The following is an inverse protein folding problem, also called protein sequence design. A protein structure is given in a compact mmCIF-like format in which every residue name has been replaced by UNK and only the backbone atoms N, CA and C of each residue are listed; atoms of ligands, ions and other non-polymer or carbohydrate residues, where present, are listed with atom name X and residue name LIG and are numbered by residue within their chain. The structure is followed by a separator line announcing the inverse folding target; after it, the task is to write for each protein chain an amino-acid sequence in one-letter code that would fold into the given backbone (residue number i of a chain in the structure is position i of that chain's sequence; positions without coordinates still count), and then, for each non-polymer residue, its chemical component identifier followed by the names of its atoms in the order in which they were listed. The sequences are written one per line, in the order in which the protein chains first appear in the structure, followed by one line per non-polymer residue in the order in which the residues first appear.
data_IF_191530215212
#
_entry.id   IF_191530215212
#
_cell.length_a   1.000
_cell.length_b   1.000
_cell.length_c   1.000
_cell.angle_alpha   90.00
_cell.angle_beta   90.00
_cell.angle_gamma   90.00
#
_symmetry.space_group_name_H-M   'P 1'
#
loop_
_entity.id
_entity.type
_entity.pdbx_description
1 polymer ?
#
# COMPACT_ATOMS: atom_id res chain seq x y z
N UNK A 1 -8.37 -41.71 -65.02
CA UNK A 1 -8.93 -39.92 -64.35
C UNK A 1 -10.04 -39.54 -63.23
N UNK A 2 -9.05 -39.44 -62.38
CA UNK A 2 -9.74 -38.67 -60.96
C UNK A 2 -10.95 -38.25 -60.97
N UNK A 3 -11.99 -38.86 -60.19
CA UNK A 3 -13.15 -37.52 -60.64
C UNK A 3 -12.95 -36.49 -59.07
N UNK A 4 -13.98 -35.28 -59.50
CA UNK A 4 -13.64 -35.00 -58.77
C UNK A 4 -14.25 -35.04 -56.90
N UNK A 5 -15.17 -35.65 -57.17
CA UNK A 5 -15.43 -36.43 -55.57
C UNK A 5 -13.84 -37.40 -54.81
N UNK A 6 -13.01 -37.77 -55.92
CA UNK A 6 -11.90 -37.96 -55.34
C UNK A 6 -11.01 -37.40 -55.05
N UNK A 7 -10.94 -36.24 -55.74
CA UNK A 7 -10.30 -35.17 -54.79
C UNK A 7 -10.08 -34.36 -54.16
N UNK A 8 -11.98 -34.31 -53.80
CA UNK A 8 -12.58 -33.31 -52.21
C UNK A 8 -12.51 -34.65 -51.33
N UNK A 9 -12.42 -35.57 -51.25
CA UNK A 9 -12.70 -36.70 -50.27
C UNK A 9 -10.56 -36.77 -49.63
N UNK A 10 -9.91 -36.43 -51.27
CA UNK A 10 -8.43 -36.57 -50.42
C UNK A 10 -8.44 -35.53 -49.88
N UNK A 11 -8.58 -34.29 -50.06
CA UNK A 11 -8.90 -32.87 -49.61
C UNK A 11 -9.11 -33.40 -48.00
N UNK A 12 -10.44 -33.46 -47.98
CA UNK A 12 -10.80 -33.90 -46.42
C UNK A 12 -10.12 -34.25 -45.47
N UNK A 13 -9.17 -36.13 -46.23
CA UNK A 13 -8.65 -36.90 -45.37
C UNK A 13 -6.92 -35.83 -44.86
N UNK A 14 -6.76 -34.97 -46.15
CA UNK A 14 -5.24 -34.56 -45.55
C UNK A 14 -6.09 -33.06 -44.66
N UNK A 15 -6.97 -32.24 -44.34
CA UNK A 15 -7.18 -31.82 -43.59
C UNK A 15 -7.48 -32.57 -42.41
N UNK A 16 -8.20 -33.78 -41.95
CA UNK A 16 -7.99 -34.45 -41.18
C UNK A 16 -7.23 -35.09 -40.37
N UNK A 17 -6.04 -35.42 -41.52
CA UNK A 17 -4.24 -35.62 -40.78
C UNK A 17 -4.05 -34.03 -40.20
N UNK A 18 -4.28 -33.20 -40.87
CA UNK A 18 -3.50 -31.65 -40.47
C UNK A 18 -3.65 -31.43 -38.80
N UNK A 19 -5.44 -31.44 -38.74
CA UNK A 19 -6.12 -31.28 -37.67
C UNK A 19 -5.42 -32.09 -36.52
N UNK A 20 -5.53 -33.79 -36.71
CA UNK A 20 -4.77 -34.50 -36.04
C UNK A 20 -3.35 -34.21 -35.54
N UNK A 21 -2.43 -34.32 -35.84
CA UNK A 21 -1.19 -33.34 -35.87
C UNK A 21 -1.55 -32.38 -34.83
N UNK A 22 -1.97 -31.18 -35.36
CA UNK A 22 -2.42 -29.82 -34.20
C UNK A 22 -3.12 -30.51 -32.82
N UNK A 23 -3.73 -31.28 -33.12
CA UNK A 23 -4.37 -31.54 -31.66
C UNK A 23 -3.19 -31.92 -30.63
N UNK A 24 -2.93 -33.14 -31.41
CA UNK A 24 -1.56 -33.86 -30.61
C UNK A 24 -0.46 -33.13 -30.48
N UNK A 25 -0.24 -31.67 -31.31
CA UNK A 25 0.82 -30.81 -30.65
C UNK A 25 -0.15 -30.01 -29.67
N UNK A 26 -1.33 -29.57 -29.44
CA UNK A 26 -1.87 -28.70 -28.48
C UNK A 26 -1.82 -29.50 -27.60
N UNK A 27 -1.84 -30.92 -27.29
CA UNK A 27 -1.82 -31.74 -25.94
C UNK A 27 -0.61 -31.69 -24.85
N UNK A 28 0.31 -31.86 -26.31
CA UNK A 28 1.72 -31.74 -25.23
C UNK A 28 2.36 -30.55 -24.59
N UNK A 29 1.56 -29.55 -25.47
CA UNK A 29 1.82 -28.26 -24.87
C UNK A 29 1.01 -27.68 -23.82
N UNK A 30 -0.17 -28.62 -23.48
CA UNK A 30 -0.75 -28.21 -21.97
C UNK A 30 -0.52 -29.28 -20.99
N UNK A 31 0.13 -30.08 -21.78
CA UNK A 31 0.70 -31.05 -20.41
C UNK A 31 2.18 -30.51 -20.20
N UNK A 32 3.19 -30.14 -21.08
CA UNK A 32 4.35 -29.46 -20.21
C UNK A 32 4.03 -28.08 -19.85
N UNK A 33 3.02 -27.42 -19.97
CA UNK A 33 2.00 -26.08 -18.82
C UNK A 33 2.29 -26.76 -17.72
N UNK A 34 1.34 -27.80 -17.60
CA UNK A 34 0.90 -28.28 -16.22
C UNK A 34 1.88 -29.05 -15.78
N UNK A 35 3.09 -29.22 -16.11
CA UNK A 35 4.27 -29.80 -15.51
C UNK A 35 4.97 -28.74 -15.12
N UNK A 36 5.45 -27.31 -15.88
CA UNK A 36 5.94 -26.06 -15.41
C UNK A 36 4.86 -25.58 -14.34
N UNK A 37 3.95 -25.55 -13.97
CA UNK A 37 2.70 -25.03 -12.85
C UNK A 37 3.18 -25.53 -11.89
N UNK A 38 2.96 -27.17 -12.18
CA UNK A 38 3.30 -28.00 -10.81
C UNK A 38 4.42 -27.82 -10.19
N UNK A 39 5.72 -27.35 -10.83
CA UNK A 39 6.92 -27.25 -9.97
C UNK A 39 7.22 -25.54 -9.89
N UNK A 40 6.32 -24.84 -10.66
CA UNK A 40 6.65 -22.77 -9.76
C UNK A 40 5.81 -23.37 -8.60
N UNK A 41 4.44 -23.97 -8.57
CA UNK A 41 3.36 -24.35 -6.92
C UNK A 41 4.35 -24.78 -6.28
N UNK A 42 5.34 -25.83 -6.24
CA UNK A 42 6.08 -26.24 -5.27
C UNK A 42 7.45 -25.31 -4.98
N UNK A 43 8.02 -24.49 -5.90
CA UNK A 43 8.67 -23.58 -5.68
C UNK A 43 8.32 -22.58 -4.50
N UNK A 44 6.64 -21.54 -4.83
CA UNK A 44 6.09 -21.26 -4.47
C UNK A 44 6.03 -21.53 -3.09
N UNK A 45 5.62 -22.87 -2.58
CA UNK A 45 5.06 -23.44 -1.71
C UNK A 45 6.75 -23.41 -0.32
N UNK A 46 7.85 -23.64 -1.44
CA UNK A 46 8.44 -24.27 -0.07
C UNK A 46 9.68 -22.51 0.10
N UNK A 47 9.48 -21.61 -0.97
CA UNK A 47 9.66 -20.33 -0.56
C UNK A 47 8.65 -19.98 0.15
N UNK A 48 7.02 -20.17 0.77
CA UNK A 48 6.63 -19.14 1.58
C UNK A 48 7.03 -20.10 2.55
N UNK A 49 7.04 -21.63 2.97
CA UNK A 49 7.64 -22.80 4.16
C UNK A 49 8.90 -21.84 4.76
N UNK A 50 9.84 -21.40 3.78
CA UNK A 50 11.21 -21.02 4.19
C UNK A 50 10.58 -19.42 4.59
N UNK A 51 9.69 -18.36 3.91
CA UNK A 51 9.70 -17.41 4.65
C UNK A 51 8.83 -17.71 6.19
N UNK A 52 7.91 -18.40 5.75
CA UNK A 52 6.67 -18.89 7.35
C UNK A 52 7.91 -19.28 8.55
N UNK A 53 8.99 -19.94 8.18
CA UNK A 53 10.25 -20.25 9.02
C UNK A 53 11.19 -19.54 9.62
N UNK A 54 11.42 -18.40 8.95
CA UNK A 54 12.17 -16.88 9.24
C UNK A 54 11.35 -16.38 9.89
N UNK A 55 10.29 -15.65 9.61
CA UNK A 55 9.11 -14.97 10.81
C UNK A 55 8.72 -15.85 11.57
N UNK A 56 8.44 -17.12 11.90
CA UNK A 56 8.50 -17.75 13.41
C UNK A 56 9.49 -17.70 13.94
N UNK A 57 11.01 -17.69 13.47
CA UNK A 57 11.92 -17.35 14.76
C UNK A 57 12.95 -16.05 14.80
N UNK A 58 11.98 -15.39 15.84
CA UNK A 58 13.12 -14.45 16.14
C UNK A 58 13.77 -14.95 17.18
N UNK A 59 15.63 -14.85 17.05
CA UNK A 59 16.04 -15.26 17.84
C UNK A 59 16.20 -15.11 19.15
N UNK A 60 16.77 -15.79 20.05
CA UNK A 60 16.75 -15.57 21.52
C UNK A 60 17.32 -14.16 21.77
N UNK A 61 18.18 -13.61 20.73
CA UNK A 61 18.92 -12.03 21.00
C UNK A 61 17.95 -11.56 20.91
N UNK A 62 17.56 -10.92 19.54
CA UNK A 62 16.08 -10.83 18.90
C UNK A 62 14.92 -10.26 19.95
N UNK A 63 14.71 -11.21 20.58
CA UNK A 63 13.59 -11.07 21.81
C UNK A 63 14.14 -10.61 23.52
N UNK A 64 15.50 -10.75 23.44
CA UNK A 64 16.24 -10.13 24.42
C UNK A 64 16.37 -8.31 24.56
N UNK A 65 16.74 -8.19 23.03
CA UNK A 65 16.72 -6.88 22.62
C UNK A 65 15.35 -6.56 22.34
N UNK A 66 14.32 -7.09 22.16
CA UNK A 66 12.49 -6.44 22.46
C UNK A 66 12.47 -6.36 23.48
N UNK A 67 12.95 -6.88 24.98
CA UNK A 67 12.64 -6.90 26.14
C UNK A 67 13.60 -5.84 26.92
N UNK A 68 14.60 -5.26 26.30
CA UNK A 68 15.38 -4.32 26.70
C UNK A 68 15.09 -3.32 25.95
N UNK A 69 14.18 -2.62 25.14
CA UNK A 69 13.28 -1.61 24.78
C UNK A 69 12.32 -1.46 25.05
N UNK A 70 11.68 -2.34 26.20
CA UNK A 70 10.87 -2.29 26.65
C UNK A 70 9.66 -2.52 25.97
N UNK A 71 9.89 -4.04 25.21
CA UNK A 71 8.41 -4.37 24.39
C UNK A 71 8.28 -5.99 25.10
N UNK A 72 7.01 -6.36 25.66
CA UNK A 72 6.49 -7.29 25.97
C UNK A 72 5.82 -8.02 25.01
N UNK A 73 5.90 -9.36 25.10
CA UNK A 73 5.13 -10.57 23.80
C UNK A 73 3.92 -10.40 24.86
N UNK A 74 2.45 -10.37 23.74
CA UNK A 74 1.18 -10.52 24.51
C UNK A 74 0.66 -12.18 24.22
N UNK A 75 -0.33 -12.49 24.98
CA UNK A 75 -0.49 -14.13 24.79
C UNK A 75 -1.34 -14.16 23.45
N UNK A 76 -1.43 -13.31 22.33
CA UNK A 76 -2.06 -13.46 20.74
C UNK A 76 -0.40 -13.78 20.63
N UNK A 77 -0.03 -13.63 20.99
CA UNK A 77 1.81 -13.99 20.02
C UNK A 77 2.46 -12.80 19.72
N UNK A 78 2.30 -11.77 19.96
CA UNK A 78 2.45 -10.06 19.14
C UNK A 78 3.38 -9.28 20.36
N UNK A 79 3.96 -8.26 20.35
CA UNK A 79 5.01 -7.67 21.04
C UNK A 79 4.70 -6.60 21.19
N UNK A 80 4.03 -5.43 22.12
CA UNK A 80 3.47 -4.25 22.41
C UNK A 80 4.56 -3.66 23.33
N UNK A 81 4.76 -2.63 23.58
CA UNK A 81 5.97 -1.38 24.45
C UNK A 81 4.98 -2.14 25.68
N UNK A 82 5.58 -2.54 26.91
CA UNK A 82 5.35 -2.76 28.27
C UNK A 82 4.78 -1.54 28.54
N UNK A 83 3.75 -1.70 29.23
CA UNK A 83 2.74 -1.18 30.07
C UNK A 83 1.66 -0.50 28.85
N UNK A 84 1.57 -0.28 27.32
CA UNK A 84 1.03 -0.17 26.45
C UNK A 84 0.41 -1.45 26.14
N UNK A 85 -0.10 -2.26 27.08
CA UNK A 85 -1.15 -3.72 26.16
C UNK A 85 -2.26 -2.87 25.72
N UNK A 86 -2.61 -2.40 24.85
CA UNK A 86 -3.97 -2.98 23.63
C UNK A 86 -4.79 -2.72 24.02
N UNK A 87 -5.81 -2.78 24.88
CA UNK A 87 -6.88 -3.30 25.87
C UNK A 87 -7.43 -4.63 24.65
N UNK A 88 -7.54 -5.59 24.79
CA UNK A 88 -8.68 -6.96 24.00
C UNK A 88 -8.78 -6.69 23.23
N UNK A 89 -8.42 -6.54 21.97
CA UNK A 89 -8.54 -6.37 20.47
C UNK A 89 -8.70 -7.54 19.73
N UNK A 90 -10.32 -7.51 19.12
CA UNK A 90 -10.66 -8.42 18.43
C UNK A 90 -10.60 -8.64 17.31
N UNK A 91 -10.07 -8.96 16.10
CA UNK A 91 -10.14 -8.46 14.53
C UNK A 91 -11.71 -8.21 14.22
N UNK A 92 -12.22 -7.59 13.40
CA UNK A 92 -13.32 -7.57 13.05
C UNK A 92 -13.98 -8.41 12.27
N UNK A 93 -13.12 -9.74 11.55
CA UNK A 93 -13.20 -10.92 10.93
C UNK A 93 -13.84 -11.37 12.19
N UNK A 94 -13.23 -11.92 13.50
CA UNK A 94 -13.71 -12.65 14.46
C UNK A 94 -14.37 -12.15 14.88
N UNK A 95 -14.76 -10.67 15.49
CA UNK A 95 -15.75 -10.40 15.84
C UNK A 95 -17.18 -10.44 15.17
N UNK A 96 -16.81 -10.88 14.03
CA UNK A 96 -18.42 -11.37 13.59
C UNK A 96 -18.62 -12.83 14.18
N UNK A 97 -18.44 -13.69 14.68
CA UNK A 97 -18.59 -14.70 15.36
C UNK A 97 -18.81 -14.52 16.69
N UNK A 98 -20.10 -15.00 16.82
CA UNK A 98 -20.87 -14.92 17.87
C UNK A 98 -20.18 -15.78 19.40
N UNK A 99 -19.51 -16.62 19.41
CA UNK A 99 -18.64 -17.43 20.47
C UNK A 99 -17.59 -16.82 20.50
N UNK A 100 -16.91 -16.19 19.69
CA UNK A 100 -15.11 -15.47 19.79
C UNK A 100 -15.55 -13.77 20.48
N UNK A 101 -16.41 -13.19 19.93
CA UNK A 101 -16.82 -11.63 20.47
C UNK A 101 -17.24 -11.97 22.17
N UNK A 102 -18.23 -13.45 22.40
CA UNK A 102 -18.11 -13.27 23.93
C UNK A 102 -17.19 -13.56 24.69
N UNK A 103 -16.17 -14.85 24.23
CA UNK A 103 -15.20 -15.27 25.09
C UNK A 103 -14.37 -13.92 25.19
N UNK A 104 -13.81 -12.90 23.97
CA UNK A 104 -13.08 -11.80 23.96
C UNK A 104 -13.76 -11.11 24.66
N UNK A 105 -14.97 -10.49 24.94
CA UNK A 105 -15.68 -9.74 25.72
C UNK A 105 -15.36 -10.29 27.09
N UNK A 106 -15.74 -11.14 27.86
CA UNK A 106 -15.81 -12.01 29.09
C UNK A 106 -13.93 -12.17 29.43
N UNK A 107 -13.18 -12.40 28.86
CA UNK A 107 -11.47 -11.99 28.36
C UNK A 107 -11.48 -10.03 29.29
N UNK A 108 -11.87 -9.29 28.20
CA UNK A 108 -11.54 -7.56 28.54
C UNK A 108 -12.61 -7.50 29.81
N UNK A 109 -13.53 -8.08 30.16
CA UNK A 109 -14.36 -7.78 31.89
C UNK A 109 -13.39 -7.97 32.93
N UNK A 110 -13.38 -9.50 32.42
CA UNK A 110 -12.32 -10.08 33.93
C UNK A 110 -11.09 -8.99 33.89
N UNK A 111 -10.90 -8.97 32.79
CA UNK A 111 -9.41 -7.61 32.98
C UNK A 111 -9.66 -6.23 33.33
N UNK A 112 -10.81 -5.95 33.84
CA UNK A 112 -11.58 -4.73 34.54
C UNK A 112 -11.39 -3.93 33.22
N UNK A 113 -11.15 -4.08 31.08
CA UNK A 113 -10.96 -2.94 30.27
C UNK A 113 -12.13 -3.48 29.20
N UNK A 114 -12.29 -2.38 28.23
CA UNK A 114 -13.21 -2.51 27.10
C UNK A 114 -12.14 -3.63 26.17
N UNK A 115 -13.05 -4.07 25.52
CA UNK A 115 -12.99 -4.75 24.21
C UNK A 115 -12.38 -3.76 23.10
N UNK A 116 -11.93 -3.84 22.59
CA UNK A 116 -11.75 -3.12 20.97
C UNK A 116 -11.84 -3.55 20.00
N UNK A 117 -12.74 -3.36 18.65
CA UNK A 117 -12.80 -3.76 17.48
C UNK A 117 -11.47 -3.57 16.85
N UNK A 118 -10.61 -4.01 16.42
CA UNK A 118 -9.55 -3.35 15.48
C UNK A 118 -9.81 -4.38 13.75
N UNK A 119 -9.95 -3.60 12.72
CA UNK A 119 -9.76 -4.17 11.55
C UNK A 119 -8.34 -3.88 10.91
N UNK A 120 -7.90 -5.15 10.53
CA UNK A 120 -6.58 -5.65 10.11
C UNK A 120 -6.78 -5.22 8.31
N UNK A 121 -7.72 -5.16 8.04
CA UNK A 121 -7.65 -4.99 6.27
C UNK A 121 -7.37 -3.32 6.41
N UNK A 122 -7.79 -2.76 7.86
CA UNK A 122 -7.42 -0.92 6.90
C UNK A 122 -6.22 -1.12 6.82
N UNK A 123 -5.61 -0.96 5.77
CA UNK A 123 -4.64 -0.21 5.49
C UNK A 123 -4.56 1.15 6.45
N UNK A 124 -3.32 1.21 7.22
CA UNK A 124 -3.15 2.55 8.47
C UNK A 124 -4.04 3.32 8.14
N UNK A 125 -4.71 3.50 8.65
CA UNK A 125 -5.62 4.73 8.16
C UNK A 125 -4.67 6.05 8.65
N UNK A 126 -3.97 6.48 7.91
CA UNK A 126 -2.95 7.54 7.61
C UNK A 126 -3.27 8.91 7.62
N UNK A 127 -4.90 8.91 7.50
CA UNK A 127 -5.64 10.49 7.61
C UNK A 127 -5.78 10.63 9.45
N UNK A 128 -4.93 9.84 10.38
CA UNK A 128 -5.09 10.25 11.65
C UNK A 128 -3.93 10.86 12.33
N UNK A 129 -2.75 10.86 11.50
CA UNK A 129 -1.56 11.31 11.45
C UNK A 129 -2.00 12.90 11.56
N UNK A 130 -1.54 13.82 13.15
CA UNK A 130 -2.22 14.86 12.99
C UNK A 130 -1.25 15.77 12.25
N UNK A 131 -2.36 16.78 11.58
CA UNK A 131 -1.29 17.76 10.31
C UNK A 131 -0.05 18.25 10.74
N UNK A 132 1.11 17.45 9.60
CA UNK A 132 1.98 18.26 10.88
C UNK A 132 2.62 19.47 10.49
N UNK A 133 3.60 19.53 11.40
CA UNK A 133 3.72 21.44 11.80
C UNK A 133 4.20 21.81 10.32
N UNK A 134 3.78 22.97 10.64
CA UNK A 134 3.32 24.02 9.60
C UNK A 134 5.31 25.45 10.25
N UNK A 135 5.35 25.10 9.19
CA UNK A 135 6.92 26.08 8.94
C UNK A 135 6.32 27.26 9.20
N UNK A 136 6.12 28.33 9.74
CA UNK A 136 5.37 29.71 10.27
C UNK A 136 6.98 30.17 10.10
N UNK A 137 7.89 30.08 9.85
CA UNK A 137 9.21 30.79 10.12
C UNK A 137 9.60 31.89 8.93
N UNK A 138 8.65 31.19 7.45
CA UNK A 138 9.13 31.50 6.31
C UNK A 138 7.95 32.78 6.24
N UNK A 139 7.93 33.89 5.39
CA UNK A 139 7.04 34.75 5.12
C UNK A 139 6.47 34.85 4.08
N UNK A 140 6.47 33.74 2.93
CA UNK A 140 6.69 33.57 1.73
C UNK A 140 5.08 32.58 1.68
N UNK A 141 4.24 32.72 1.78
CA UNK A 141 2.88 31.84 1.53
C UNK A 141 2.29 31.40 -0.12
N UNK A 142 2.99 32.25 -0.79
CA UNK A 142 2.63 31.47 -2.68
C UNK A 142 3.97 31.18 -2.57
N UNK A 143 4.55 30.50 -3.72
CA UNK A 143 5.17 30.45 -4.38
C UNK A 143 4.85 29.57 -6.22
N UNK A 144 5.11 30.41 -7.77
CA UNK A 144 4.03 29.85 -8.38
C UNK A 144 5.09 28.97 -9.68
N UNK A 145 4.58 27.99 -10.00
CA UNK A 145 5.65 27.49 -11.28
C UNK A 145 4.75 27.99 -12.25
N UNK A 146 4.84 29.40 -13.11
CA UNK A 146 4.68 29.24 -14.65
C UNK A 146 4.35 28.01 -15.67
N UNK A 147 5.70 27.49 -15.93
CA UNK A 147 5.95 26.76 -16.41
C UNK A 147 5.53 25.30 -16.18
N UNK A 148 5.23 25.05 -14.83
CA UNK A 148 3.74 24.00 -15.12
C UNK A 148 2.54 23.87 -14.30
N UNK A 149 2.32 25.29 -14.63
CA UNK A 149 1.21 26.26 -13.91
C UNK A 149 0.57 25.83 -12.65
N UNK A 150 1.74 25.27 -11.81
CA UNK A 150 1.31 24.65 -10.26
C UNK A 150 1.95 25.92 -9.36
N UNK A 151 0.43 26.16 -8.49
CA UNK A 151 1.01 27.17 -7.63
C UNK A 151 0.68 26.37 -6.26
N UNK A 152 2.19 26.28 -5.59
CA UNK A 152 2.21 26.16 -4.36
C UNK A 152 1.99 27.22 -3.21
N UNK A 153 1.21 26.90 -2.75
CA UNK A 153 0.71 27.69 -1.50
C UNK A 153 0.52 26.80 -0.36
N UNK A 154 1.13 27.80 1.08
CA UNK A 154 1.47 27.16 2.30
C UNK A 154 0.19 26.96 3.13
N UNK A 155 -0.12 25.72 3.76
CA UNK A 155 -1.30 25.28 4.63
C UNK A 155 -2.24 26.00 4.95
N UNK A 156 -1.61 27.05 5.96
CA UNK A 156 -2.12 28.16 6.72
C UNK A 156 -2.90 28.77 5.73
N UNK A 157 -1.93 29.71 4.62
CA UNK A 157 -2.38 30.65 3.98
C UNK A 157 -3.91 30.09 2.77
N UNK A 158 -3.64 28.59 2.35
CA UNK A 158 -4.80 28.02 1.26
C UNK A 158 -6.42 28.23 2.62
N UNK A 159 -6.28 27.94 3.85
CA UNK A 159 -7.25 27.88 4.90
C UNK A 159 -7.57 29.59 5.28
N UNK A 160 -6.71 29.99 5.25
CA UNK A 160 -6.92 31.77 5.74
C UNK A 160 -7.26 32.81 4.40
N UNK A 161 -6.98 32.40 3.38
CA UNK A 161 -7.24 33.18 1.97
C UNK A 161 -7.54 32.22 1.09
N UNK A 162 -8.79 32.17 1.04
CA UNK A 162 -10.01 31.32 -0.37
C UNK A 162 -10.24 31.83 -1.57
N UNK A 163 -10.09 33.45 -1.43
CA UNK A 163 -9.79 33.96 -2.82
C UNK A 163 -8.57 34.39 -3.67
N UNK A 164 -7.62 34.00 -2.58
CA UNK A 164 -5.72 33.62 -3.70
C UNK A 164 -6.51 32.24 -4.14
N UNK A 165 -6.83 31.12 -3.44
CA UNK A 165 -7.00 30.18 -4.10
C UNK A 165 -8.07 30.41 -5.35
N UNK A 166 -9.27 30.89 -5.34
CA UNK A 166 -9.85 30.95 -5.70
C UNK A 166 -9.55 31.48 -7.36
N UNK A 167 -8.47 32.96 -7.58
CA UNK A 167 -7.84 33.34 -8.45
C UNK A 167 -7.08 32.52 -9.17
N UNK A 168 -5.88 31.93 -8.22
CA UNK A 168 -5.17 31.13 -9.00
C UNK A 168 -5.63 30.03 -10.28
N UNK A 169 -6.80 29.39 -8.93
CA UNK A 169 -7.52 28.21 -10.34
C UNK A 169 -8.49 28.80 -11.87
N UNK A 170 -8.79 30.27 -11.59
CA UNK A 170 -9.59 31.29 -12.22
C UNK A 170 -8.24 31.39 -13.14
N UNK A 171 -6.96 31.83 -13.01
CA UNK A 171 -6.06 32.20 -13.45
C UNK A 171 -5.39 30.80 -14.76
N UNK A 172 -5.69 29.58 -13.87
CA UNK A 172 -5.88 27.76 -14.52
C UNK A 172 -4.63 27.57 -14.02
N UNK A 173 -4.20 27.88 -12.67
CA UNK A 173 -3.10 26.88 -11.63
C UNK A 173 -3.63 26.18 -11.47
N UNK A 174 -2.86 24.84 -11.12
CA UNK A 174 -2.93 23.63 -10.01
C UNK A 174 -2.66 23.83 -9.08
N UNK A 175 -3.21 24.53 -7.65
CA UNK A 175 -2.79 24.76 -6.65
C UNK A 175 -2.46 23.35 -5.60
N UNK A 176 -1.23 23.20 -5.13
CA UNK A 176 -0.91 22.87 -4.25
C UNK A 176 -0.57 22.97 -3.20
N UNK A 177 -0.64 22.30 -1.65
CA UNK A 177 -0.45 22.64 -0.57
C UNK A 177 0.95 22.33 -0.43
N UNK A 178 1.44 23.03 0.59
CA UNK A 178 3.05 22.82 1.37
C UNK A 178 2.88 23.03 2.41
N UNK A 179 3.50 22.50 3.65
CA UNK A 179 3.60 22.86 5.03
C UNK A 179 5.41 22.99 5.37
N UNK A 180 5.84 22.33 4.86
CA UNK A 180 7.87 23.11 5.17
C UNK A 180 8.35 23.13 3.20
N UNK A 181 9.63 23.20 3.91
CA UNK A 181 10.24 23.51 2.45
C UNK A 181 10.65 22.31 1.77
N UNK A 182 10.91 21.10 2.72
CA UNK A 182 11.08 20.13 1.83
C UNK A 182 9.88 19.09 1.52
N UNK A 183 8.68 20.21 1.38
CA UNK A 183 7.32 19.86 0.98
C UNK A 183 7.35 19.87 -1.07
N UNK A 184 8.43 21.00 -1.40
CA UNK A 184 8.68 21.43 -2.31
C UNK A 184 9.24 20.96 -3.12
N UNK A 185 8.89 21.22 -4.44
CA UNK A 185 10.30 20.92 -5.40
C UNK A 185 11.48 21.23 -5.74
N UNK A 186 12.90 20.73 -6.01
CA UNK A 186 14.20 21.69 -5.58
C UNK A 186 14.40 22.55 -6.12
N UNK A 187 13.54 23.03 -7.45
CA UNK A 187 13.51 24.09 -8.13
C UNK A 187 12.81 25.20 -7.32
N UNK A 188 12.10 24.63 -6.73
CA UNK A 188 10.96 25.61 -6.30
C UNK A 188 11.19 25.89 -4.44
N UNK A 189 12.51 25.21 -4.01
CA UNK A 189 12.65 25.40 -2.70
C UNK A 189 14.14 26.12 -3.13
N UNK A 190 14.28 26.35 -3.85
CA UNK A 190 15.47 27.85 -4.74
C UNK A 190 15.16 28.92 -4.90
N UNK A 191 13.65 28.55 -5.25
CA UNK A 191 12.73 30.25 -6.03
C UNK A 191 12.31 30.35 -4.29
N UNK A 192 11.55 29.59 -3.46
CA UNK A 192 10.94 30.35 -2.17
C UNK A 192 12.64 30.96 -1.36
N UNK A 193 13.56 30.45 -1.32
CA UNK A 193 14.96 30.76 -0.68
C UNK A 193 14.94 32.14 -1.21
N UNK A 194 14.70 32.45 -2.23
CA UNK A 194 15.16 33.23 -3.28
C UNK A 194 14.12 34.90 -3.00
N UNK A 195 12.79 34.29 -3.08
CA UNK A 195 11.94 35.30 -2.30
C UNK A 195 12.19 35.34 -1.15
N UNK A 196 12.15 34.95 0.36
CA UNK A 196 12.95 35.09 1.56
C UNK A 196 13.48 35.72 1.49
N UNK A 197 14.83 36.05 0.64
CA UNK A 197 15.76 36.96 0.53
C UNK A 197 15.53 38.16 0.02
N UNK A 198 14.43 38.03 -0.78
CA UNK A 198 13.84 39.79 -1.99
C UNK A 198 12.96 40.33 -0.45
N UNK A 199 11.93 39.28 0.58
CA UNK A 199 11.33 40.13 1.43
C UNK A 199 11.78 40.17 2.73
N UNK A 200 13.08 40.29 2.85
CA UNK A 200 14.19 40.33 3.95
C UNK A 200 14.82 41.67 3.68
N UNK A 201 14.48 42.09 2.53
CA UNK A 201 15.39 43.23 2.26
C UNK A 201 14.67 44.68 2.18
N UNK A 202 13.48 45.15 2.71
CA UNK A 202 13.42 46.11 3.71
C UNK A 202 13.44 46.27 5.02
N UNK A 203 14.39 47.27 5.47
CA UNK A 203 15.03 47.74 6.67
C UNK A 203 14.55 49.14 6.47
#
# INVERSE_FOLDING_TARGET
MTTPTDAALAAILKQMQTLTEKVTAQDKRLDDLHEFNTKILDEKKDAKRALDAAQSKMTPEQIADLESMGFEKADDGNWYPKGVKGAHEITRADARDPQKYRAAKLAAERAGKTLSIVDVSAHQDQHRHGRGDIDTTLRTTLVRDDHERVAYMRRDAMQSDPRAYQRLRAEGFTVQQWSTTDDLPSHMQTKLALMEKSDGGQA
#
